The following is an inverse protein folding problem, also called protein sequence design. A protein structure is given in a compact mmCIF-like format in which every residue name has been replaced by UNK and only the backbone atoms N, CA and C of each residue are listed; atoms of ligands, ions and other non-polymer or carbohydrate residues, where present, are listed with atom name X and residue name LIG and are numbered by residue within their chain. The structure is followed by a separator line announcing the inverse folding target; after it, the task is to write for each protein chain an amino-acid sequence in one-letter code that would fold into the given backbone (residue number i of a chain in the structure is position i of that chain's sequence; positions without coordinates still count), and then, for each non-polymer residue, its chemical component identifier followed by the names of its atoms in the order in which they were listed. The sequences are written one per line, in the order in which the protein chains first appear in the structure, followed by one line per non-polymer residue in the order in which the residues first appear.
data_IF_187664140222
#
_entry.id   IF_187664140222
#
_cell.length_a   1.000
_cell.length_b   1.000
_cell.length_c   1.000
_cell.angle_alpha   90.00
_cell.angle_beta   90.00
_cell.angle_gamma   90.00
#
_symmetry.space_group_name_H-M   'P 1'
#
loop_
_entity.id
_entity.type
_entity.pdbx_description
1 polymer ?
#
# COMPACT_ATOMS: atom_id res chain seq x y z
N UNK A 1 30.91 25.28 17.28
CA UNK A 1 29.70 24.22 17.59
C UNK A 1 28.90 24.20 16.35
N UNK A 2 29.59 22.83 15.51
CA UNK A 2 28.76 22.39 14.09
C UNK A 2 27.86 21.69 14.44
N UNK A 3 26.50 22.35 14.31
CA UNK A 3 25.12 21.46 14.09
C UNK A 3 25.24 20.83 12.90
N UNK A 4 25.67 19.08 12.77
CA UNK A 4 24.78 18.34 11.72
C UNK A 4 23.99 18.79 11.39
N UNK A 5 23.03 19.18 9.93
CA UNK A 5 21.98 19.36 9.19
C UNK A 5 21.72 17.00 9.63
N UNK A 6 20.76 16.93 10.09
CA UNK A 6 19.87 16.14 10.90
C UNK A 6 19.61 15.83 9.26
N UNK A 7 20.33 14.70 8.56
CA UNK A 7 19.42 13.77 7.95
C UNK A 7 18.46 13.62 8.22
N UNK A 8 17.45 14.50 7.16
CA UNK A 8 16.30 14.45 6.87
C UNK A 8 16.67 13.18 5.81
N UNK A 9 16.52 12.08 6.46
CA UNK A 9 16.16 10.61 5.52
C UNK A 9 15.02 10.95 5.04
N UNK A 10 14.76 11.14 3.40
CA UNK A 10 13.97 11.33 2.46
C UNK A 10 13.62 9.36 2.84
N UNK A 11 12.75 9.56 3.54
CA UNK A 11 12.25 8.37 4.46
C UNK A 11 11.22 7.74 3.53
N UNK A 12 12.09 6.74 2.26
CA UNK A 12 11.34 6.67 0.96
C UNK A 12 10.34 6.83 0.57
N UNK A 13 10.44 7.44 -0.49
CA UNK A 13 9.62 7.76 -1.89
C UNK A 13 9.51 6.69 -2.41
N UNK A 14 9.83 5.74 -1.95
CA UNK A 14 9.55 4.05 -2.57
C UNK A 14 8.13 3.86 -2.43
N UNK A 15 7.85 2.85 -3.51
CA UNK A 15 6.58 2.28 -3.63
C UNK A 15 5.84 2.28 -2.36
N UNK A 16 5.01 2.12 -1.83
CA UNK A 16 4.29 1.68 -0.44
C UNK A 16 4.06 0.22 -0.59
N UNK A 17 4.01 -0.70 0.16
CA UNK A 17 4.01 -2.17 0.34
C UNK A 17 2.49 -2.10 -0.40
N UNK A 18 2.14 -3.54 -1.42
CA UNK A 18 1.03 -3.92 -1.61
C UNK A 18 0.64 -5.14 -1.20
N UNK A 19 0.00 -5.11 -0.48
CA UNK A 19 -0.71 -6.63 0.05
C UNK A 19 -2.34 -6.76 -0.20
N UNK A 20 -1.98 -8.17 -1.47
CA UNK A 20 -3.16 -8.91 -2.21
C UNK A 20 -4.45 -10.01 -1.74
N UNK A 21 -5.72 -9.52 -2.32
CA UNK A 21 -6.48 -10.21 -1.75
C UNK A 21 -7.03 -10.97 -2.87
N UNK A 22 -7.89 -12.14 -2.62
CA UNK A 22 -8.81 -12.67 -4.04
C UNK A 22 -10.06 -12.63 -3.33
N UNK A 23 -11.13 -11.81 -3.94
CA UNK A 23 -12.90 -11.76 -3.22
C UNK A 23 -13.22 -12.79 -4.51
N UNK A 24 -13.90 -13.83 -3.69
CA UNK A 24 -14.81 -14.53 -4.46
C UNK A 24 -16.57 -14.60 -3.88
N UNK A 25 -17.52 -14.16 -5.36
CA UNK A 25 -18.50 -14.10 -5.02
C UNK A 25 -19.65 -15.21 -4.96
N UNK A 26 -20.61 -15.65 -4.53
CA UNK A 26 -21.67 -16.85 -5.07
C UNK A 26 -21.12 -17.40 -6.52
N UNK A 27 -21.39 -16.67 -7.39
CA UNK A 27 -21.20 -17.37 -8.62
C UNK A 27 -20.15 -18.09 -9.08
N UNK A 28 -18.81 -17.94 -8.23
CA UNK A 28 -17.26 -18.29 -8.44
C UNK A 28 -16.76 -17.34 -8.99
N UNK A 29 -17.37 -15.89 -9.26
CA UNK A 29 -16.19 -15.27 -9.96
C UNK A 29 -15.28 -14.23 -9.22
N UNK A 30 -13.72 -14.25 -9.83
CA UNK A 30 -12.85 -13.84 -9.26
C UNK A 30 -12.30 -12.92 -9.45
N UNK A 31 -12.31 -11.78 -8.15
CA UNK A 31 -11.74 -10.72 -8.18
C UNK A 31 -10.84 -10.58 -7.14
N UNK A 32 -9.66 -9.67 -8.28
CA UNK A 32 -8.28 -9.54 -7.14
C UNK A 32 -8.11 -8.06 -7.05
N UNK A 33 -8.01 -8.12 -5.66
CA UNK A 33 -7.67 -6.11 -5.17
C UNK A 33 -6.61 -6.46 -4.27
N UNK A 34 -5.97 -5.37 -4.56
CA UNK A 34 -4.90 -4.99 -3.77
C UNK A 34 -4.95 -3.31 -2.34
N UNK A 35 -4.35 -3.62 -1.98
CA UNK A 35 -4.75 -1.90 -0.91
C UNK A 35 -3.05 -1.86 -0.95
N UNK A 36 -2.77 -0.41 -1.52
CA UNK A 36 -1.72 0.29 -1.27
C UNK A 36 -1.48 0.66 -0.07
N UNK A 37 -0.44 0.64 0.93
CA UNK A 37 -0.21 0.83 2.27
C UNK A 37 -0.43 0.42 3.50
N UNK A 38 0.49 0.61 4.73
CA UNK A 38 0.07 0.18 5.71
C UNK A 38 -1.64 1.17 6.66
N UNK A 39 -2.03 0.40 7.33
CA UNK A 39 -2.67 1.19 8.25
C UNK A 39 -1.79 1.77 9.42
N UNK A 40 -0.67 1.50 9.84
CA UNK A 40 0.16 2.02 10.66
C UNK A 40 0.87 2.97 10.35
N UNK A 41 0.92 3.50 9.35
CA UNK A 41 1.60 4.85 8.45
C UNK A 41 1.07 6.03 8.44
N UNK A 42 1.24 6.52 9.83
CA UNK A 42 0.52 7.78 10.35
C UNK A 42 0.68 9.01 9.25
N UNK A 43 2.07 8.90 8.62
CA UNK A 43 2.78 9.70 7.80
C UNK A 43 1.97 10.00 6.46
N UNK A 44 1.98 8.43 5.94
CA UNK A 44 1.31 8.34 4.28
C UNK A 44 -0.51 8.30 4.82
N UNK A 45 -1.32 8.26 5.38
CA UNK A 45 -2.79 8.46 5.61
C UNK A 45 -3.30 6.82 5.43
N UNK A 46 -4.27 6.95 5.19
CA UNK A 46 -5.11 5.26 5.75
C UNK A 46 -4.24 4.69 4.31
N UNK A 47 -4.50 3.69 3.57
CA UNK A 47 -4.44 2.66 2.59
C UNK A 47 -5.48 2.93 1.57
N UNK A 48 -4.75 2.86 0.16
CA UNK A 48 -5.61 2.88 -0.56
C UNK A 48 -6.11 1.94 -1.32
N UNK A 49 -6.91 1.45 -1.82
CA UNK A 49 -7.92 -0.02 -2.35
C UNK A 49 -7.96 -0.47 -3.71
N UNK A 50 -7.49 -0.43 -4.51
CA UNK A 50 -7.92 -0.64 -6.42
C UNK A 50 -7.83 -2.38 -6.40
N UNK A 51 -8.18 -2.42 -7.57
CA UNK A 51 -9.06 -3.42 -8.43
C UNK A 51 -7.89 -3.87 -9.34
N UNK A 52 -7.38 -4.72 -8.99
CA UNK A 52 -6.18 -5.50 -10.30
C UNK A 52 -6.63 -5.65 -11.80
N UNK A 53 -8.20 -6.98 -11.40
CA UNK A 53 -8.69 -7.14 -12.50
C UNK A 53 -9.59 -8.70 -11.74
N UNK A 54 -9.85 -9.08 -12.72
CA UNK A 54 -10.74 -10.35 -12.94
C UNK A 54 -10.07 -11.65 -13.56
N UNK A 55 -9.36 -12.06 -12.78
CA UNK A 55 -8.73 -13.83 -13.52
C UNK A 55 -9.34 -14.73 -13.20
N UNK A 56 -9.60 -15.50 -13.67
CA UNK A 56 -10.28 -16.98 -13.93
C UNK A 56 -10.75 -17.74 -14.38
#
# INVERSE_FOLDING_TARGET
MSGSPGEGAHRSLGTRPRDYYRIEDENGHRYWVFREGLYQESEFGPPCWYLHGVFG
#
